data_IF_218755905059
#
_entry.id   IF_218755905059
#
_cell.length_a   1.000
_cell.length_b   1.000
_cell.length_c   1.000
_cell.angle_alpha   90.00
_cell.angle_beta   90.00
_cell.angle_gamma   90.00
#
_symmetry.space_group_name_H-M   'P 1'
#
loop_
_entity.id
_entity.type
_entity.pdbx_description
1 polymer ?
#
# COMPACT_ATOMS: atom_id res chain seq x y z
N UNK A 1 -0.69 -0.78 12.96
CA UNK A 1 -1.96 -0.04 11.85
C UNK A 1 -0.91 -0.10 10.38
N UNK A 2 0.05 0.86 10.61
CA UNK A 2 0.48 1.72 8.77
C UNK A 2 1.03 0.20 8.06
N UNK A 3 1.52 -0.56 8.82
CA UNK A 3 2.65 -1.55 8.56
C UNK A 3 2.06 -2.74 8.95
N UNK A 4 0.79 -3.15 9.44
CA UNK A 4 0.18 -4.16 9.16
C UNK A 4 -1.16 -4.35 8.29
N UNK A 5 -0.49 -6.25 7.63
CA UNK A 5 -0.92 -6.61 6.64
C UNK A 5 -2.66 -6.53 6.66
N UNK A 6 -3.31 -6.91 7.50
CA UNK A 6 -4.58 -6.71 8.08
C UNK A 6 -5.56 -5.71 7.70
N UNK A 7 -4.39 -4.64 8.42
CA UNK A 7 -4.88 -3.18 7.86
C UNK A 7 -4.81 -2.49 6.66
N UNK A 8 -3.42 -3.29 5.71
CA UNK A 8 -4.08 -2.69 4.40
C UNK A 8 -5.03 -3.28 3.53
N UNK A 9 -5.36 -4.76 3.94
CA UNK A 9 -6.74 -5.49 2.97
C UNK A 9 -7.76 -4.18 3.54
N UNK A 10 -8.17 -4.21 4.84
CA UNK A 10 -9.10 -3.29 5.31
C UNK A 10 -9.35 -2.30 4.47
N UNK A 11 -7.92 -1.12 4.72
CA UNK A 11 -8.07 -0.06 3.57
C UNK A 11 -8.21 -0.19 2.51
N UNK A 12 -7.71 -1.41 1.92
CA UNK A 12 -8.15 -1.30 0.33
C UNK A 12 -9.54 -2.30 -0.01
N UNK A 13 -9.85 -2.62 1.64
CA UNK A 13 -11.52 -2.96 0.72
C UNK A 13 -12.41 -2.04 -0.11
N UNK A 14 -12.85 -2.84 -0.97
CA UNK A 14 -13.59 -2.45 -2.59
C UNK A 14 -12.96 -1.72 -3.39
N UNK A 15 -11.49 -1.50 -3.20
CA UNK A 15 -10.98 -1.18 -4.25
C UNK A 15 -9.92 -2.08 -4.79
N UNK A 16 -9.27 -2.92 -4.44
CA UNK A 16 -8.46 -3.70 -4.46
C UNK A 16 -8.22 -4.90 -3.38
N UNK A 17 -8.71 -6.25 -4.14
CA UNK A 17 -8.61 -7.48 -3.33
C UNK A 17 -7.23 -7.99 -3.35
N UNK A 18 -6.47 -8.58 -1.99
CA UNK A 18 -5.37 -9.39 -1.53
C UNK A 18 -5.09 -10.90 -1.48
N UNK A 19 -5.19 -11.97 -2.05
CA UNK A 19 -4.94 -12.93 -1.75
C UNK A 19 -3.00 -13.51 -1.40
N UNK A 20 -3.47 -14.62 -0.07
CA UNK A 20 -1.21 -14.50 -0.15
C UNK A 20 -1.42 -13.37 1.02
N UNK A 21 -1.77 -12.73 1.46
CA UNK A 21 -1.50 -11.78 2.45
C UNK A 21 -1.21 -12.57 3.54
N UNK A 22 0.17 -12.18 4.20
CA UNK A 22 0.70 -13.27 5.28
C UNK A 22 0.34 -12.44 6.65
N UNK A 23 -0.10 -12.86 7.85
CA UNK A 23 -0.50 -12.26 8.80
C UNK A 23 0.75 -11.61 9.76
N UNK A 24 0.93 -10.13 10.15
CA UNK A 24 1.28 -9.60 10.79
C UNK A 24 1.81 -8.29 10.03
N UNK A 25 3.09 -7.80 10.74
CA UNK A 25 3.53 -6.83 10.22
C UNK A 25 4.47 -6.68 9.31
N UNK A 26 4.68 -5.89 8.52
CA UNK A 26 5.56 -5.80 7.31
C UNK A 26 7.12 -5.65 8.15
N UNK A 27 8.21 -6.48 7.41
CA UNK A 27 9.45 -6.44 8.39
C UNK A 27 10.51 -6.50 6.74
N UNK A 28 11.66 -5.86 7.31
CA UNK A 28 12.41 -5.74 6.13
C UNK A 28 13.50 -6.43 5.41
N UNK A 29 12.96 -6.30 4.28
CA UNK A 29 13.64 -8.04 3.56
C UNK A 29 12.66 -8.81 3.11
N UNK A 30 11.50 -8.72 3.43
CA UNK A 30 10.54 -9.77 3.18
C UNK A 30 9.68 -9.64 1.46
N UNK A 31 10.01 -10.60 1.25
CA UNK A 31 9.47 -10.71 -0.06
C UNK A 31 7.77 -11.38 -0.27
N UNK A 32 6.80 -10.94 -1.24
CA UNK A 32 5.79 -12.09 -0.72
C UNK A 32 5.24 -11.53 -2.76
N UNK A 33 4.68 -12.76 -2.79
CA UNK A 33 3.89 -12.75 -4.01
C UNK A 33 2.41 -13.24 -3.62
N UNK A 34 1.68 -12.17 -3.70
CA UNK A 34 0.28 -12.11 -4.40
C UNK A 34 -0.53 -12.28 -4.99
N UNK A 35 -1.69 -12.37 -5.29
CA UNK A 35 -2.65 -12.07 -6.19
C UNK A 35 -3.32 -11.36 -5.55
N UNK A 36 -3.68 -9.67 -6.79
CA UNK A 36 -4.25 -8.40 -6.86
C UNK A 36 -5.08 -8.32 -7.37
N UNK A 37 -6.50 -8.19 -7.02
CA UNK A 37 -7.59 -7.79 -7.93
C UNK A 37 -8.30 -6.80 -7.74
N UNK A 38 -8.20 -5.83 -8.97
CA UNK A 38 -8.86 -4.90 -8.98
C UNK A 38 -10.41 -4.52 -8.29
N UNK A 39 -11.04 -4.03 -7.61
CA UNK A 39 -12.58 -3.90 -7.49
C UNK A 39 -13.18 -5.11 -7.12
N UNK A 40 -12.33 -6.36 -6.63
CA UNK A 40 -12.70 -7.97 -6.73
C UNK A 40 -13.54 -8.68 -7.37
N UNK A 41 -13.86 -7.38 -8.82
CA UNK A 41 -14.55 -7.88 -10.13
C UNK A 41 -12.94 -8.44 -11.16
N UNK A 42 -12.39 -7.92 -11.36
CA UNK A 42 -11.34 -8.19 -12.10
C UNK A 42 -10.54 -9.04 -12.06
N UNK A 43 -10.35 -10.07 -12.82
CA UNK A 43 -8.79 -11.18 -12.85
C UNK A 43 -8.04 -10.90 -11.83
N UNK A 44 -7.77 -11.88 -10.59
CA UNK A 44 -6.90 -11.87 -9.73
C UNK A 44 -5.28 -11.86 -10.46
N UNK A 45 -4.55 -11.05 -10.31
CA UNK A 45 -3.07 -10.77 -11.20
C UNK A 45 -2.29 -11.35 -10.08
N UNK A 46 -0.45 -11.87 -10.53
CA UNK A 46 0.49 -11.53 -10.30
C UNK A 46 0.96 -10.77 -9.35
N UNK A 47 1.35 -10.43 -8.17
CA UNK A 47 1.90 -9.39 -7.66
C UNK A 47 3.04 -9.67 -6.67
N UNK A 48 4.21 -8.99 -6.82
CA UNK A 48 5.14 -9.27 -6.29
C UNK A 48 5.34 -7.73 -5.68
N UNK A 49 5.50 -8.27 -3.81
CA UNK A 49 5.78 -6.93 -3.14
C UNK A 49 7.41 -7.32 -2.30
N UNK A 50 8.20 -6.71 -2.18
CA UNK A 50 9.35 -6.18 -1.32
C UNK A 50 9.53 -5.22 -0.61
N UNK A 51 9.47 -5.56 0.70
CA UNK A 51 9.70 -4.54 1.45
C UNK A 51 11.22 -4.46 1.43
N UNK A 52 11.56 -3.25 1.04
CA UNK A 52 12.97 -2.73 1.29
C UNK A 52 13.07 -2.02 2.49
N UNK A 53 12.52 -1.28 3.29
CA UNK A 53 12.84 -0.78 4.25
C UNK A 53 11.47 -0.67 5.33
N UNK A 54 11.74 -1.03 6.61
CA UNK A 54 10.95 -0.58 7.64
C UNK A 54 11.24 -0.22 8.91
N UNK A 55 11.07 0.49 9.09
CA UNK A 55 11.78 1.45 10.22
C UNK A 55 10.94 1.88 10.93
N UNK A 56 10.18 1.39 12.34
CA UNK A 56 9.71 2.36 13.07
C UNK A 56 10.22 3.21 14.07
N UNK A 57 11.62 3.61 14.05
CA UNK A 57 11.59 4.88 15.08
C UNK A 57 11.54 6.14 14.28
N UNK A 58 12.04 5.64 12.16
CA UNK A 58 12.15 6.49 11.82
C UNK A 58 10.76 6.72 11.24
N UNK A 59 9.86 6.03 11.25
CA UNK A 59 8.40 5.70 10.93
C UNK A 59 8.13 5.79 9.40
N UNK A 60 9.36 5.05 8.75
CA UNK A 60 9.49 5.20 7.41
C UNK A 60 8.76 3.50 6.67
N UNK A 61 8.38 3.25 5.98
CA UNK A 61 8.04 2.31 5.10
C UNK A 61 8.37 2.35 3.64
N UNK A 62 9.26 1.99 3.02
CA UNK A 62 9.43 1.39 1.58
C UNK A 62 9.54 -0.13 1.08
N UNK A 63 8.70 0.24 0.17
CA UNK A 63 8.47 -0.74 -0.60
C UNK A 63 8.18 -1.49 -1.95
N UNK A 64 8.99 -1.70 -3.07
CA UNK A 64 9.12 -2.45 -4.57
C UNK A 64 8.30 -3.13 -4.70
N UNK A 65 7.15 -2.83 -5.65
CA UNK A 65 6.03 -3.85 -6.11
C UNK A 65 5.68 -3.66 -7.63
N UNK A 66 5.98 -5.23 -8.07
CA UNK A 66 5.33 -5.32 -9.87
C UNK A 66 4.89 -6.48 -9.91
N UNK A 67 4.16 -6.45 -11.40
CA UNK A 67 3.05 -7.03 -11.24
C UNK A 67 1.46 -6.17 -12.11
N UNK A 68 0.50 -6.96 -11.96
CA UNK A 68 -0.75 -6.42 -12.94
C UNK A 68 -0.95 -5.35 -13.56
N UNK A 69 0.10 -5.16 -14.40
CA UNK A 69 0.75 -4.25 -15.09
C UNK A 69 1.73 -3.23 -15.43
N UNK A 70 2.04 -3.27 -13.83
CA UNK A 70 3.05 -2.79 -13.51
C UNK A 70 4.16 -3.04 -13.51
N UNK A 71 5.45 -2.67 -14.68
CA UNK A 71 6.95 -2.75 -14.77
C UNK A 71 7.58 -2.56 -12.62
N UNK A 72 7.21 -1.15 -12.18
CA UNK A 72 7.86 -0.99 -10.95
C UNK A 72 6.96 0.26 -10.47
N UNK A 73 6.80 -0.64 -9.43
CA UNK A 73 5.96 0.67 -7.98
C UNK A 73 6.84 0.70 -7.07
N UNK A 74 7.36 1.74 -7.22
CA UNK A 74 8.25 2.29 -5.46
C UNK A 74 6.93 2.86 -4.65
N UNK A 75 6.87 2.38 -3.48
CA UNK A 75 6.17 2.83 -2.55
C UNK A 75 6.88 3.63 -1.62
N UNK A 76 6.77 4.61 -1.02
CA UNK A 76 7.88 5.11 -0.16
C UNK A 76 6.85 6.12 0.88
N UNK A 77 6.51 5.44 2.22
CA UNK A 77 5.72 6.14 3.05
C UNK A 77 6.32 6.68 4.22
N UNK A 78 6.01 7.74 4.42
CA UNK A 78 6.72 8.72 5.92
C UNK A 78 5.61 8.94 6.62
N UNK A 79 5.91 8.88 7.93
CA UNK A 79 4.96 9.46 8.77
C UNK A 79 5.97 10.49 9.71
N UNK A 80 5.31 11.93 9.81
CA UNK A 80 5.87 12.93 10.26
C UNK A 80 4.92 13.71 11.69
N UNK A 81 5.20 13.21 13.11
CA UNK A 81 4.24 14.38 14.05
C UNK A 81 4.71 16.00 13.30
N UNK A 82 3.07 15.88 13.55
CA UNK A 82 2.87 17.73 13.43
C UNK A 82 2.24 18.30 14.95
N UNK A 83 2.06 19.68 15.51
CA UNK A 83 1.74 19.96 16.74
C UNK A 83 0.39 19.06 16.90
N UNK A 84 -0.62 19.29 16.21
CA UNK A 84 -1.91 18.49 16.63
C UNK A 84 -2.47 17.13 16.26
N UNK A 85 -1.14 16.27 15.10
CA UNK A 85 -1.33 15.41 15.41
C UNK A 85 -0.08 14.29 14.36
N UNK A 86 -0.43 13.58 13.37
CA UNK A 86 0.33 13.25 12.43
C UNK A 86 0.19 13.23 10.67
N UNK A 87 1.49 13.43 10.25
CA UNK A 87 1.18 13.54 8.77
C UNK A 87 1.76 12.59 8.20
N UNK A 88 0.92 11.76 7.58
CA UNK A 88 1.31 10.78 6.26
C UNK A 88 1.68 11.15 5.09
N UNK A 89 3.04 11.03 4.67
CA UNK A 89 3.08 11.30 3.15
C UNK A 89 3.45 9.62 2.24
N UNK A 90 3.06 9.72 1.44
CA UNK A 90 2.63 8.18 0.46
C UNK A 90 3.58 9.29 -0.45
N UNK A 91 4.80 8.63 -1.20
CA UNK A 91 5.43 8.76 -2.17
C UNK A 91 5.22 7.59 -3.34
N UNK A 92 4.78 7.62 -4.78
CA UNK A 92 4.66 6.71 -5.25
C UNK A 92 5.18 7.30 -6.34
N UNK A 93 6.55 6.18 -6.86
CA UNK A 93 7.27 6.25 -8.82
C UNK A 93 6.98 4.80 -9.35
N UNK A 94 6.15 5.03 -10.52
CA UNK A 94 5.38 3.76 -11.26
C UNK A 94 6.12 3.96 -12.65
N UNK A 95 6.70 3.12 -13.20
CA UNK A 95 6.75 2.83 -14.50
C UNK A 95 5.95 1.47 -14.56
N UNK A 96 5.04 1.84 -16.06
CA UNK A 96 3.73 0.70 -16.88
C UNK A 96 4.56 1.04 -17.69
N UNK A 97 5.43 1.67 -18.40
CA UNK A 97 5.83 2.29 -19.91
C UNK A 97 4.49 3.01 -20.14
N UNK A 98 4.03 2.91 -21.20
CA UNK A 98 3.28 3.84 -21.85
C UNK A 98 1.68 3.84 -21.56
N UNK A 99 1.48 2.59 -20.19
CA UNK A 99 0.99 2.92 -19.18
C UNK A 99 0.67 3.99 -18.13
N UNK A 100 2.14 3.88 -18.15
CA UNK A 100 2.26 4.91 -16.91
C UNK A 100 1.26 6.42 -16.42
N UNK A 101 1.20 6.98 -17.43
CA UNK A 101 -0.38 7.80 -16.87
C UNK A 101 -1.63 7.32 -16.72
N UNK A 102 -1.85 6.19 -16.99
CA UNK A 102 -3.62 5.69 -16.68
C UNK A 102 -3.12 5.27 -15.05
N UNK A 103 -1.78 4.39 -15.22
CA UNK A 103 -1.48 3.99 -13.56
C UNK A 103 -1.33 4.99 -12.56
N UNK A 104 -0.86 6.18 -12.61
CA UNK A 104 -0.46 7.43 -12.47
C UNK A 104 -1.81 7.89 -11.46
N UNK A 105 -2.62 8.02 -12.32
CA UNK A 105 -3.81 8.34 -12.21
C UNK A 105 -5.13 7.54 -11.37
N UNK A 106 -4.79 6.40 -11.37
CA UNK A 106 -5.05 5.08 -10.92
C UNK A 106 -4.60 5.18 -9.26
N UNK A 107 -3.48 5.54 -9.10
CA UNK A 107 -2.83 5.69 -7.74
C UNK A 107 -2.99 7.27 -7.29
N UNK A 108 -3.18 7.96 -7.71
CA UNK A 108 -4.20 9.39 -7.07
C UNK A 108 -5.16 8.81 -6.87
N UNK A 109 -6.41 8.25 -7.38
CA UNK A 109 -7.38 7.98 -6.85
C UNK A 109 -7.34 6.90 -5.72
N UNK A 110 -6.37 5.63 -6.07
CA UNK A 110 -6.47 5.02 -5.14
C UNK A 110 -5.90 5.54 -3.82
N UNK A 111 -4.45 6.23 -3.68
CA UNK A 111 -4.31 6.75 -2.51
C UNK A 111 -5.56 7.88 -1.68
N UNK A 112 -5.96 8.27 -2.27
CA UNK A 112 -6.98 9.87 -1.88
C UNK A 112 -8.06 8.91 -1.08
N UNK A 113 -8.37 7.46 -2.05
CA UNK A 113 -9.47 6.89 -1.32
C UNK A 113 -9.18 5.91 0.11
N UNK A 114 -7.66 5.66 0.08
CA UNK A 114 -7.47 5.06 1.14
C UNK A 114 -7.12 6.39 2.97
N UNK A 115 -7.87 7.82 2.46
CA UNK A 115 -7.45 8.41 3.43
C UNK A 115 -8.99 7.81 4.72
N UNK A 116 -9.85 7.82 3.94
CA UNK A 116 -11.34 7.98 5.16
C UNK A 116 -11.34 6.95 5.59
N UNK A 117 -10.53 5.55 5.22
CA UNK A 117 -10.59 4.18 5.68
C UNK A 117 -9.67 3.91 6.88
N UNK A 118 -8.63 4.48 6.60
CA UNK A 118 -7.35 5.22 7.44
C UNK A 118 -7.78 5.69 8.44
N UNK A 119 -8.85 6.66 8.69
CA UNK A 119 -9.30 7.98 9.76
C UNK A 119 -10.16 6.89 10.97
N UNK A 120 -10.95 5.90 10.19
CA UNK A 120 -11.76 5.26 10.19
C UNK A 120 -11.45 3.99 11.34
N UNK A 121 -10.02 3.82 10.80
CA UNK A 121 -9.00 2.66 11.59
C UNK A 121 -8.66 2.77 13.09
N UNK A 122 -8.21 4.59 12.75
CA UNK A 122 -7.83 5.26 13.84
C UNK A 122 -8.89 5.57 15.02
N UNK A 123 -9.58 6.08 14.39
CA UNK A 123 -10.90 6.32 15.45
C UNK A 123 -11.19 5.14 16.55
N UNK A 124 -11.42 3.49 15.59
CA UNK A 124 -11.75 2.47 16.33
C UNK A 124 -11.18 1.63 17.35
N UNK A 125 -9.71 2.21 17.43
CA UNK A 125 -8.66 1.54 18.46
C UNK A 125 -8.32 0.63 18.16
N UNK A 126 -8.44 0.11 17.25
CA UNK A 126 -7.89 -1.55 16.52
C UNK A 126 -7.00 -1.42 16.28
N UNK A 127 -5.87 -1.25 16.53
CA UNK A 127 -4.16 -1.29 16.43
C UNK A 127 -3.38 -2.70 16.81
#
# INVERSE_FOLDING_TARGET
>A
MATDYAALSEVMEGLVSFEGLPAGRTQTGQRLEVMVSLFGKLPAQPYRMEVLECDNQRMILRSSERGAGVKTWLHSLKVTKIETGSRLHDRIEIDAGMLTPVFALWARYLYRARHKPRLRLFESGRY
#
